data_IF_163651435797
#
_entry.id   IF_163651435797
#
_cell.length_a   1.000
_cell.length_b   1.000
_cell.length_c   1.000
_cell.angle_alpha   90.00
_cell.angle_beta   90.00
_cell.angle_gamma   90.00
#
_symmetry.space_group_name_H-M   'P 1'
#
loop_
_entity.id
_entity.type
_entity.pdbx_description
1 polymer ?
#
# COMPACT_ATOMS: atom_id res chain seq x y z
N UNK A 1 13.63 -4.32 19.58
CA UNK A 1 13.30 -5.24 19.97
C UNK A 1 12.58 -5.72 18.31
N UNK A 2 13.19 -7.00 18.00
CA UNK A 2 12.09 -7.81 17.02
C UNK A 2 10.55 -8.13 17.28
N UNK A 3 9.45 -7.52 17.05
CA UNK A 3 7.95 -7.96 16.98
C UNK A 3 8.04 -9.61 16.56
N UNK A 4 6.29 -9.60 16.77
CA UNK A 4 6.38 -11.20 15.69
C UNK A 4 6.05 -10.69 14.18
N UNK A 5 6.09 -11.52 13.39
CA UNK A 5 6.05 -11.78 12.23
C UNK A 5 5.04 -11.09 11.69
N UNK A 6 4.89 -10.23 10.58
CA UNK A 6 3.34 -9.66 9.97
C UNK A 6 2.69 -11.10 9.10
N UNK A 7 3.99 -11.53 8.46
CA UNK A 7 3.07 -12.86 7.93
C UNK A 7 2.31 -13.67 9.25
N UNK A 8 2.14 -13.56 10.42
CA UNK A 8 1.48 -14.25 11.28
C UNK A 8 0.15 -13.87 11.39
N UNK A 9 -0.23 -12.41 10.86
CA UNK A 9 -1.37 -11.63 10.27
C UNK A 9 -2.63 -12.50 9.82
N UNK A 10 -3.80 -13.08 10.06
CA UNK A 10 -4.38 -13.72 9.39
C UNK A 10 -4.40 -13.04 7.88
N UNK A 11 -4.55 -12.90 6.27
CA UNK A 11 -5.02 -12.89 5.45
C UNK A 11 -3.33 -12.28 4.63
N UNK A 12 -2.47 -11.93 5.93
CA UNK A 12 -1.41 -11.18 5.36
C UNK A 12 0.28 -12.73 5.36
N UNK A 13 0.88 -12.55 3.76
CA UNK A 13 1.40 -13.50 3.71
C UNK A 13 3.04 -13.15 3.97
N UNK A 14 3.97 -14.09 3.42
CA UNK A 14 5.56 -13.91 3.33
C UNK A 14 5.71 -12.32 2.06
N UNK A 15 4.83 -12.07 1.50
CA UNK A 15 5.41 -11.43 0.38
C UNK A 15 5.04 -10.04 0.61
N UNK A 16 3.70 -9.73 1.35
CA UNK A 16 3.45 -8.93 2.51
C UNK A 16 4.09 -7.89 3.07
N UNK A 17 4.85 -8.92 3.63
CA UNK A 17 5.73 -8.72 4.95
C UNK A 17 7.11 -8.67 4.82
N UNK A 18 7.48 -9.26 3.66
CA UNK A 18 8.62 -8.83 2.42
C UNK A 18 8.34 -7.18 2.35
N UNK A 19 7.25 -6.76 1.40
CA UNK A 19 6.58 -5.16 1.21
C UNK A 19 6.73 -4.58 2.45
N UNK A 20 6.02 -4.90 3.58
CA UNK A 20 6.31 -3.75 4.68
C UNK A 20 7.85 -3.71 5.42
N UNK A 21 8.60 -4.95 5.69
CA UNK A 21 9.69 -4.35 5.72
C UNK A 21 10.44 -3.63 5.27
N UNK A 22 10.14 -3.71 3.99
CA UNK A 22 11.13 -2.38 2.64
C UNK A 22 10.22 -0.86 2.97
N UNK A 23 9.02 -1.47 3.22
CA UNK A 23 8.32 0.14 3.89
C UNK A 23 8.63 0.66 4.97
N UNK A 24 9.89 0.15 5.75
CA UNK A 24 10.20 0.44 7.14
C UNK A 24 9.22 0.28 8.38
N UNK A 25 8.47 -1.09 8.24
CA UNK A 25 7.34 -1.61 9.41
C UNK A 25 7.77 -2.97 9.80
N UNK A 26 8.80 -2.70 10.82
CA UNK A 26 9.46 -4.03 11.08
C UNK A 26 8.83 -5.24 11.35
N UNK A 27 7.52 -5.05 11.95
CA UNK A 27 6.76 -6.42 13.05
C UNK A 27 5.12 -6.16 12.59
N UNK A 28 4.61 -7.13 13.79
CA UNK A 28 2.87 -6.86 13.21
C UNK A 28 2.35 -5.58 14.15
N UNK A 29 3.43 -5.58 15.09
CA UNK A 29 3.02 -4.99 16.56
C UNK A 29 2.93 -3.71 15.81
N UNK A 30 4.05 -3.03 15.30
CA UNK A 30 4.16 -1.26 14.64
C UNK A 30 3.09 -1.16 13.53
N UNK A 31 2.72 -2.72 13.20
CA UNK A 31 2.10 -2.71 11.87
C UNK A 31 0.91 -2.24 12.57
N UNK A 32 0.25 -2.75 13.87
CA UNK A 32 -1.52 -2.51 14.33
C UNK A 32 -1.36 -1.61 14.93
N UNK A 33 -0.04 -1.24 15.39
CA UNK A 33 -0.11 0.38 16.22
C UNK A 33 -0.31 1.50 15.03
N UNK A 34 0.33 1.61 13.91
CA UNK A 34 -0.05 2.63 12.91
C UNK A 34 -1.11 2.55 12.05
N UNK A 35 -1.80 1.36 11.98
CA UNK A 35 -2.85 1.10 11.73
C UNK A 35 -3.24 0.67 10.15
N UNK A 36 -3.88 0.28 9.40
CA UNK A 36 -4.00 0.27 7.80
C UNK A 36 -3.79 1.29 6.71
N UNK A 37 -4.16 2.56 7.24
CA UNK A 37 -3.71 3.93 6.18
C UNK A 37 -2.83 4.11 6.30
N UNK A 38 -2.05 3.97 7.41
CA UNK A 38 -0.75 4.53 7.34
C UNK A 38 0.49 3.61 7.01
N UNK A 39 -0.06 2.20 7.78
CA UNK A 39 0.72 0.82 6.50
C UNK A 39 0.80 0.81 5.03
N UNK A 40 -0.37 1.41 4.93
CA UNK A 40 -0.55 1.22 3.25
C UNK A 40 0.05 2.75 2.48
N UNK A 41 0.20 3.72 3.35
CA UNK A 41 0.48 4.57 2.86
C UNK A 41 2.25 4.60 2.91
N UNK A 42 2.71 3.91 3.86
CA UNK A 42 4.02 3.33 3.97
C UNK A 42 4.37 2.38 2.68
N UNK A 43 3.55 1.44 2.18
CA UNK A 43 3.99 0.41 0.99
C UNK A 43 3.59 1.33 0.05
N UNK A 44 2.64 2.56 -0.05
CA UNK A 44 2.62 3.24 -1.67
C UNK A 44 4.18 4.07 -1.70
N UNK A 45 4.98 4.56 -0.74
CA UNK A 45 5.69 5.90 -0.91
C UNK A 45 7.10 4.61 -0.80
N UNK A 46 7.36 3.14 -0.78
CA UNK A 46 8.28 2.37 -0.97
C UNK A 46 8.35 1.85 -2.05
N UNK A 47 7.29 2.36 -3.18
CA UNK A 47 7.09 2.13 -5.12
C UNK A 47 6.04 1.58 -5.47
N UNK A 48 5.21 0.16 -4.21
CA UNK A 48 4.09 -0.41 -4.09
C UNK A 48 2.87 0.06 -5.14
N UNK A 49 2.35 -0.49 -6.05
CA UNK A 49 1.51 -0.05 -6.53
C UNK A 49 0.53 -0.16 -6.43
N UNK A 50 -0.49 1.15 -6.18
CA UNK A 50 -2.26 1.36 -5.88
C UNK A 50 -2.65 -0.32 -6.32
N UNK A 51 -3.64 -0.77 -5.16
CA UNK A 51 -4.52 -2.30 -5.21
C UNK A 51 -5.47 -2.04 -4.06
N UNK A 52 -6.38 -1.85 -4.44
CA UNK A 52 -7.36 -2.04 -3.12
C UNK A 52 -7.81 -2.64 -2.91
N UNK A 53 -8.16 -4.57 -3.32
CA UNK A 53 -8.01 -5.35 -2.92
C UNK A 53 -6.99 -5.42 -1.88
N UNK A 54 -5.23 -5.06 -2.12
CA UNK A 54 -4.89 -5.43 -0.82
C UNK A 54 -4.68 -4.40 0.24
N UNK A 55 -5.35 -3.23 -0.13
CA UNK A 55 -5.58 -1.82 0.88
C UNK A 55 -6.75 -2.38 1.93
N UNK A 56 -8.16 -2.91 1.17
CA UNK A 56 -9.47 -3.47 2.28
C UNK A 56 -8.96 -4.61 3.04
N UNK A 57 -8.01 -5.63 2.45
CA UNK A 57 -7.49 -6.79 2.90
C UNK A 57 -6.96 -6.80 4.36
N UNK A 58 -5.56 -5.63 4.04
CA UNK A 58 -4.99 -4.95 5.54
C UNK A 58 -6.01 -4.74 6.73
N UNK A 59 -6.94 -4.08 5.84
CA UNK A 59 -8.10 -3.46 6.95
C UNK A 59 -8.85 -4.59 8.01
N UNK A 60 -9.13 -5.79 7.00
CA UNK A 60 -9.78 -7.09 7.55
C UNK A 60 -8.69 -7.60 8.28
N UNK A 61 -7.25 -7.60 7.72
CA UNK A 61 -6.49 -8.70 8.94
C UNK A 61 -6.14 -8.07 10.17
N UNK A 62 -6.10 -6.75 9.87
CA UNK A 62 -5.94 -6.15 11.33
C UNK A 62 -7.09 -5.80 12.45
N UNK A 63 -8.52 -5.98 12.24
CA UNK A 63 -9.53 -6.49 12.40
C UNK A 63 -9.27 -7.91 12.96
N UNK A 64 -8.82 -8.49 12.72
CA UNK A 64 -9.18 -10.45 13.14
C UNK A 64 -10.02 -10.99 11.86
N UNK A 65 -10.48 -10.12 11.09
CA UNK A 65 -11.56 -10.38 9.86
C UNK A 65 -11.50 -11.38 8.89
N UNK A 66 -12.14 -12.02 8.08
CA UNK A 66 -11.60 -12.59 6.97
C UNK A 66 -11.90 -11.90 5.88
N UNK A 67 -11.21 -11.88 4.85
CA UNK A 67 -11.13 -10.60 3.67
C UNK A 67 -11.89 -10.57 3.06
N UNK A 68 -13.10 -11.63 2.71
CA UNK A 68 -14.45 -11.53 1.92
C UNK A 68 -15.55 -10.56 2.70
N UNK A 69 -15.72 -10.33 4.15
CA UNK A 69 -16.43 -9.35 4.74
C UNK A 69 -16.97 -8.67 4.47
N UNK A 70 -15.56 -7.49 3.93
CA UNK A 70 -15.60 -6.81 3.80
C UNK A 70 -16.86 -6.32 2.26
N UNK A 71 -17.98 -5.52 2.36
CA UNK A 71 -19.35 -5.39 1.46
C UNK A 71 -20.04 -4.41 1.76
N UNK A 72 -20.61 -3.75 0.91
CA UNK A 72 -21.82 -3.23 0.97
C UNK A 72 -21.37 -1.50 0.93
N UNK A 73 -21.99 -1.02 1.90
CA UNK A 73 -21.30 0.31 2.78
C UNK A 73 -19.44 0.35 3.11
N UNK A 74 -19.13 -0.34 3.80
CA UNK A 74 -18.19 -0.72 4.52
C UNK A 74 -16.93 -0.31 2.86
N UNK A 75 -17.20 -1.51 2.18
CA UNK A 75 -16.18 -1.49 0.95
C UNK A 75 -16.39 -0.01 -0.14
N UNK A 76 -17.50 0.23 0.02
CA UNK A 76 -17.43 1.72 -0.78
C UNK A 76 -17.09 2.87 0.27
N UNK A 77 -17.09 2.93 1.44
CA UNK A 77 -16.31 3.94 2.41
C UNK A 77 -14.48 3.28 1.97
N UNK A 78 -14.48 1.87 2.33
CA UNK A 78 -12.96 2.13 1.85
C UNK A 78 -12.36 2.35 0.76
N UNK A 79 -12.98 2.21 -0.42
CA UNK A 79 -12.87 2.82 -2.06
C UNK A 79 -12.55 4.35 -1.68
N UNK A 80 -13.28 5.28 -1.14
CA UNK A 80 -13.50 6.45 -1.41
C UNK A 80 -11.90 6.84 -0.65
N UNK A 81 -11.45 5.94 0.67
CA UNK A 81 -10.91 6.54 1.46
C UNK A 81 -9.14 6.06 0.54
N UNK A 82 -9.08 4.82 0.15
CA UNK A 82 -8.06 4.45 -0.98
C UNK A 82 -7.48 5.51 -2.48
N UNK A 83 -9.26 5.74 -2.77
CA UNK A 83 -8.73 6.78 -3.63
C UNK A 83 -7.99 7.99 -3.25
N UNK A 84 -8.63 8.66 -2.02
CA UNK A 84 -8.17 9.74 -1.54
C UNK A 84 -6.39 9.39 -0.90
N UNK A 85 -5.91 8.33 -0.40
CA UNK A 85 -4.53 7.75 -0.05
C UNK A 85 -3.71 7.81 -1.32
N UNK A 86 -4.19 7.33 -2.26
CA UNK A 86 -3.72 7.30 -3.63
C UNK A 86 -3.35 8.78 -4.25
N UNK A 87 -4.09 9.52 -4.13
CA UNK A 87 -4.04 10.80 -4.71
C UNK A 87 -3.14 11.90 -3.91
N UNK A 88 -2.98 11.64 -2.69
CA UNK A 88 -2.32 12.36 -1.46
C UNK A 88 -0.96 12.14 -1.60
N UNK A 89 -0.46 10.34 -1.89
CA UNK A 89 0.63 9.64 -2.28
C UNK A 89 1.54 10.12 -3.55
N UNK A 90 0.80 10.15 -4.46
CA UNK A 90 1.26 10.66 -5.77
C UNK A 90 2.16 11.93 -5.62
N UNK A 91 3.25 11.64 -5.78
CA UNK A 91 4.28 12.74 -5.98
C UNK A 91 3.84 13.53 -6.93
N UNK A 92 3.55 14.93 -6.90
CA UNK A 92 3.43 15.67 -7.88
C UNK A 92 4.41 16.01 -9.00
N UNK A 93 5.90 15.68 -8.64
CA UNK A 93 6.55 15.94 -9.26
C UNK A 93 6.96 14.62 -10.37
N UNK A 94 5.88 13.70 -10.36
CA UNK A 94 5.64 12.67 -10.99
C UNK A 94 4.96 13.09 -12.01
N UNK A 95 4.14 13.96 -12.17
CA UNK A 95 3.50 14.75 -12.81
C UNK A 95 4.68 15.59 -13.60
N UNK A 96 5.12 15.54 -14.73
CA UNK A 96 6.09 15.88 -15.42
C UNK A 96 7.69 15.21 -15.29
N UNK A 97 8.14 14.03 -16.28
CA UNK A 97 9.28 13.47 -16.31
C UNK A 97 9.79 15.06 -16.29
N UNK A 98 11.56 15.52 -16.21
CA UNK A 98 11.76 16.05 -16.19
C UNK A 98 12.26 15.77 -18.33
N UNK A 99 12.26 17.19 -18.78
CA UNK A 99 11.59 17.02 -19.85
C UNK A 99 13.15 16.28 -20.84
N UNK A 100 14.14 16.44 -20.08
CA UNK A 100 15.56 15.87 -20.35
C UNK A 100 14.90 14.18 -20.23
N UNK A 101 14.62 13.56 -19.09
CA UNK A 101 14.54 12.23 -19.41
C UNK A 101 12.93 12.21 -20.05
N UNK A 102 11.96 12.81 -20.40
CA UNK A 102 11.14 12.32 -20.89
C UNK A 102 11.60 12.09 -22.81
N UNK A 103 12.15 12.93 -23.01
CA UNK A 103 12.71 12.88 -24.38
C UNK A 103 13.76 11.99 -24.71
N UNK A 104 14.14 11.70 -23.39
CA UNK A 104 15.53 10.36 -23.86
C UNK A 104 14.11 9.04 -23.78
N UNK A 105 13.33 8.78 -22.81
CA UNK A 105 12.19 7.83 -23.22
C UNK A 105 11.97 7.68 -24.15
N UNK A 106 11.58 8.65 -24.92
CA UNK A 106 10.82 9.38 -26.32
C UNK A 106 11.29 8.83 -27.46
N UNK A 107 12.81 9.03 -27.12
CA UNK A 107 14.11 8.37 -28.36
C UNK A 107 14.14 7.45 -28.16
N UNK A 108 13.88 6.12 -26.91
CA UNK A 108 14.20 5.12 -27.20
C UNK A 108 12.93 4.20 -26.85
N UNK A 109 11.88 4.84 -27.27
CA UNK A 109 10.38 4.30 -27.76
C UNK A 109 9.79 2.95 -26.47
N UNK A 110 9.79 4.15 -25.53
CA UNK A 110 9.67 3.68 -24.11
C UNK A 110 8.49 4.65 -23.69
N UNK A 111 7.23 4.08 -23.91
CA UNK A 111 6.01 5.28 -22.80
C UNK A 111 6.08 4.95 -21.57
N UNK A 112 5.76 6.04 -21.01
CA UNK A 112 5.77 6.05 -19.16
C UNK A 112 3.99 5.70 -19.50
#
# INVERSE_FOLDING_TARGET
MSGTAISSIKNLGPASEAAFLRAGVPDAETLREIGADEGYRRLLQSGQRPHFISYYVLHMALQGRPWNDCRGAEKAALRRAFDALVATTKDPSAEGLPRALAMALDFYGIRA
#
